data_IF_938080108001
#
_entry.id   IF_938080108001
#
_cell.length_a   1.000
_cell.length_b   1.000
_cell.length_c   1.000
_cell.angle_alpha   90.00
_cell.angle_beta   90.00
_cell.angle_gamma   90.00
#
_symmetry.space_group_name_H-M   'P 1'
#
loop_
_entity.id
_entity.type
_entity.pdbx_description
1 polymer ?
#
# COMPACT_ATOMS: atom_id res chain seq x y z
N UNK A 1 54.78 10.11 -5.46
CA UNK A 1 54.89 9.42 -4.55
C UNK A 1 54.04 7.86 -4.72
N UNK A 2 54.30 6.85 -5.53
CA UNK A 2 53.51 5.67 -5.59
C UNK A 2 54.08 4.71 -5.02
N UNK A 3 52.84 4.07 -3.95
CA UNK A 3 52.67 3.37 -3.04
C UNK A 3 51.33 2.34 -2.45
N UNK A 4 51.57 1.70 -2.30
CA UNK A 4 51.40 0.48 -2.70
C UNK A 4 50.42 -0.93 -3.01
N UNK A 5 50.82 -1.73 -3.52
CA UNK A 5 49.38 -2.43 -3.97
C UNK A 5 49.61 -3.86 -3.19
N UNK A 6 48.56 -3.43 -2.68
CA UNK A 6 48.23 -4.84 -1.68
C UNK A 6 46.87 -5.69 -2.21
N UNK A 7 47.15 -6.98 -3.17
CA UNK A 7 47.09 -7.84 -3.62
C UNK A 7 46.96 -9.42 -1.75
N UNK A 8 45.36 -9.23 -1.70
CA UNK A 8 45.15 -10.77 -0.50
C UNK A 8 44.24 -11.36 -0.96
N UNK A 9 44.07 -12.26 -1.84
CA UNK A 9 44.28 -13.62 -1.53
C UNK A 9 43.44 -14.49 -1.29
N UNK A 10 42.41 -15.67 -1.69
CA UNK A 10 41.42 -16.31 -1.35
C UNK A 10 41.66 -17.22 -0.36
N UNK A 11 40.74 -17.24 0.46
CA UNK A 11 40.37 -18.61 1.03
C UNK A 11 38.82 -19.07 0.39
N UNK A 12 38.87 -19.78 -0.36
CA UNK A 12 37.50 -21.02 -0.59
C UNK A 12 38.14 -22.27 -0.05
N UNK A 13 37.09 -22.80 0.85
CA UNK A 13 36.75 -24.17 1.78
C UNK A 13 35.45 -24.06 2.60
N UNK A 14 34.70 -25.06 2.71
CA UNK A 14 34.34 -25.98 2.03
C UNK A 14 33.07 -26.51 2.51
N UNK A 15 31.66 -27.22 1.91
CA UNK A 15 30.90 -28.09 2.34
C UNK A 15 30.16 -28.23 3.45
N UNK A 16 29.10 -27.84 3.45
CA UNK A 16 28.08 -28.77 5.19
C UNK A 16 26.71 -28.21 3.91
N UNK A 17 26.29 -29.92 4.00
CA UNK A 17 25.02 -30.41 3.11
C UNK A 17 24.37 -30.82 4.26
N UNK A 18 23.05 -31.12 4.62
CA UNK A 18 22.22 -31.87 5.12
C UNK A 18 20.88 -31.62 4.68
N UNK A 19 20.25 -32.68 3.99
CA UNK A 19 18.67 -32.73 3.74
C UNK A 19 17.80 -33.88 4.58
N UNK A 20 17.16 -33.48 5.48
CA UNK A 20 16.03 -34.12 6.19
C UNK A 20 14.65 -33.63 6.74
N UNK A 21 13.76 -34.53 6.41
CA UNK A 21 12.75 -34.79 5.35
C UNK A 21 11.35 -34.15 5.05
N UNK A 22 10.84 -34.12 4.19
CA UNK A 22 9.59 -33.88 4.14
C UNK A 22 8.33 -34.73 5.04
N UNK A 23 7.18 -34.00 5.71
CA UNK A 23 6.45 -34.36 6.20
C UNK A 23 5.41 -33.95 5.45
N UNK A 24 4.50 -34.88 5.27
CA UNK A 24 2.71 -35.22 5.27
C UNK A 24 2.20 -34.86 6.40
N UNK A 25 0.94 -33.97 6.08
CA UNK A 25 0.38 -34.01 6.66
C UNK A 25 -1.24 -33.39 5.53
N UNK A 26 -1.73 -33.97 4.77
CA UNK A 26 -3.17 -34.07 4.55
C UNK A 26 -3.99 -34.16 6.14
N UNK A 27 -5.10 -33.38 5.59
CA UNK A 27 -6.27 -33.09 6.27
C UNK A 27 -7.39 -32.84 5.40
N UNK A 28 -8.06 -34.10 4.58
CA UNK A 28 -9.33 -34.04 3.98
C UNK A 28 -9.96 -32.73 3.64
N UNK A 29 -10.23 -33.17 2.12
CA UNK A 29 -11.18 -33.06 1.60
C UNK A 29 -10.86 -33.77 -0.14
N UNK A 30 -11.81 -35.11 -0.85
CA UNK A 30 -11.89 -35.36 -1.93
C UNK A 30 -11.17 -36.88 -2.14
N UNK A 31 -12.30 -37.50 -1.25
CA UNK A 31 -12.74 -38.58 -1.52
C UNK A 31 -14.20 -38.30 -2.58
N UNK A 32 -13.99 -38.97 -4.01
CA UNK A 32 -14.39 -38.67 -5.04
C UNK A 32 -14.19 -37.79 -5.64
N UNK A 33 -12.85 -37.91 -6.82
CA UNK A 33 -13.07 -37.63 -8.37
C UNK A 33 -12.37 -38.05 -9.15
N UNK A 34 -12.30 -39.53 -9.12
CA UNK A 34 -11.85 -40.62 -10.50
C UNK A 34 -12.29 -40.66 -12.01
N UNK A 35 -11.41 -39.96 -12.44
CA UNK A 35 -11.46 -40.27 -13.69
C UNK A 35 -11.41 -39.21 -14.79
N UNK A 36 -10.35 -38.75 -15.65
CA UNK A 36 -9.70 -38.10 -16.50
C UNK A 36 -10.89 -37.21 -17.77
N UNK A 37 -10.06 -36.00 -17.78
CA UNK A 37 -9.35 -35.65 -18.78
C UNK A 37 -9.31 -34.12 -18.94
N UNK A 38 -8.15 -34.37 -19.90
CA UNK A 38 -6.54 -33.37 -20.26
C UNK A 38 -7.40 -32.25 -20.69
N UNK A 39 -6.84 -30.83 -19.88
CA UNK A 39 -6.99 -29.82 -20.42
C UNK A 39 -6.46 -28.66 -19.10
N UNK A 40 -5.35 -28.10 -19.79
CA UNK A 40 -4.69 -27.08 -18.89
C UNK A 40 -5.61 -25.68 -18.38
N UNK A 41 -5.72 -25.70 -17.00
CA UNK A 41 -6.10 -24.46 -16.57
C UNK A 41 -6.30 -24.73 -15.00
N UNK A 42 -4.93 -24.65 -14.08
CA UNK A 42 -5.78 -24.81 -12.64
C UNK A 42 -5.76 -23.31 -12.82
N UNK A 43 -7.08 -22.65 -12.29
CA UNK A 43 -6.93 -21.54 -11.69
C UNK A 43 -6.28 -20.67 -10.74
N UNK A 44 -5.20 -19.61 -11.55
CA UNK A 44 -4.27 -19.64 -10.40
C UNK A 44 -4.98 -18.41 -9.63
N UNK A 45 -6.13 -19.55 -8.25
CA UNK A 45 -6.33 -18.75 -7.11
C UNK A 45 -5.24 -17.73 -6.67
N UNK A 46 -5.44 -16.34 -7.42
CA UNK A 46 -4.59 -15.22 -6.43
C UNK A 46 -5.48 -14.57 -5.48
N UNK A 47 -5.38 -15.63 -4.59
CA UNK A 47 -6.50 -15.03 -3.21
C UNK A 47 -5.55 -13.52 -3.02
N UNK A 48 -6.79 -12.51 -3.70
CA UNK A 48 -6.90 -10.99 -3.98
C UNK A 48 -6.93 -10.44 -2.84
N UNK A 49 -6.21 -10.49 -1.85
CA UNK A 49 -6.33 -9.98 -0.49
C UNK A 49 -7.35 -8.87 -0.82
N UNK A 50 -8.59 -9.01 -0.80
CA UNK A 50 -9.60 -7.38 -0.81
C UNK A 50 -9.25 -7.08 0.13
N UNK A 51 -8.63 -6.16 0.78
CA UNK A 51 -8.60 -5.14 1.93
C UNK A 51 -9.52 -4.30 2.04
N UNK A 52 -10.52 -5.01 3.36
CA UNK A 52 -11.45 -4.18 3.51
C UNK A 52 -11.22 -2.29 3.91
N UNK A 53 -11.83 -1.47 2.19
CA UNK A 53 -10.73 -0.46 2.39
C UNK A 53 -11.78 0.75 2.51
N UNK A 54 -12.89 0.44 2.41
CA UNK A 54 -13.99 1.04 2.79
C UNK A 54 -14.19 1.78 3.95
N UNK A 55 -14.54 3.02 4.15
CA UNK A 55 -14.58 3.58 5.43
C UNK A 55 -14.05 5.04 5.31
N UNK A 56 -13.70 5.95 6.41
CA UNK A 56 -13.46 6.65 7.20
C UNK A 56 -11.90 6.33 7.54
N UNK A 57 -10.81 7.58 6.78
CA UNK A 57 -9.69 7.91 6.73
C UNK A 57 -9.15 9.02 7.54
N UNK A 58 -8.50 8.90 8.55
CA UNK A 58 -8.00 10.26 9.52
C UNK A 58 -6.48 10.21 9.73
N UNK A 59 -6.20 11.71 9.59
CA UNK A 59 -4.48 12.02 9.76
C UNK A 59 -4.31 13.65 10.08
N UNK A 60 -2.90 14.09 10.42
CA UNK A 60 -2.85 15.44 10.30
C UNK A 60 -1.80 15.52 9.54
N UNK A 61 -1.61 15.88 8.40
CA UNK A 61 -0.54 15.98 7.47
C UNK A 61 0.68 17.69 7.61
N UNK A 62 2.03 16.91 7.41
CA UNK A 62 2.45 18.18 7.49
C UNK A 62 2.25 19.25 6.22
N UNK A 63 2.58 20.47 6.98
CA UNK A 63 2.20 21.42 5.66
C UNK A 63 3.13 22.63 5.86
N UNK A 64 3.44 23.17 4.23
CA UNK A 64 4.77 23.55 4.57
C UNK A 64 4.86 25.25 4.80
N UNK A 65 3.24 25.85 5.20
CA UNK A 65 3.18 27.22 5.39
C UNK A 65 1.85 27.21 6.65
N UNK A 66 1.41 26.27 7.02
CA UNK A 66 0.54 26.28 8.04
C UNK A 66 0.80 25.09 9.25
N UNK A 67 0.42 24.87 10.54
CA UNK A 67 0.58 24.33 11.33
C UNK A 67 0.46 22.52 11.12
N UNK A 68 -0.31 22.45 10.40
CA UNK A 68 -0.91 21.18 9.55
C UNK A 68 -1.75 21.12 8.77
N UNK A 69 -2.41 19.91 7.91
CA UNK A 69 -3.71 19.60 7.56
C UNK A 69 -4.41 18.52 8.13
N UNK A 70 -5.38 18.70 8.63
CA UNK A 70 -6.50 18.24 8.91
C UNK A 70 -7.08 17.28 7.90
N UNK A 71 -6.68 16.25 7.55
CA UNK A 71 -7.74 15.44 6.49
C UNK A 71 -8.47 14.06 6.83
N UNK A 72 -9.65 14.00 6.76
CA UNK A 72 -10.59 12.82 6.65
C UNK A 72 -11.02 12.52 5.00
N UNK A 73 -11.00 11.47 4.87
CA UNK A 73 -11.07 10.71 3.32
C UNK A 73 -12.46 9.44 4.06
N UNK A 74 -13.85 9.75 3.92
CA UNK A 74 -15.11 8.57 3.63
C UNK A 74 -14.46 8.11 2.20
N UNK A 75 -14.32 6.52 2.06
CA UNK A 75 -14.02 5.78 0.94
C UNK A 75 -15.70 4.86 0.97
N UNK A 76 -16.50 5.66 -0.05
CA UNK A 76 -17.48 4.58 0.18
C UNK A 76 -17.84 3.15 -1.02
N UNK A 77 -18.74 2.18 -0.31
CA UNK A 77 -19.02 0.92 -1.60
C UNK A 77 -19.18 1.46 -2.87
N UNK A 78 -19.71 2.29 -3.43
CA UNK A 78 -20.00 2.82 -4.77
C UNK A 78 -18.99 3.05 -5.58
N UNK A 79 -17.60 3.34 -5.13
CA UNK A 79 -16.70 4.17 -5.38
C UNK A 79 -16.58 5.60 -5.34
N UNK A 80 -17.58 5.65 -4.70
CA UNK A 80 -17.65 7.49 -4.14
C UNK A 80 -16.71 7.72 -3.16
N UNK A 81 -16.39 9.23 -3.13
CA UNK A 81 -15.68 9.51 -1.52
C UNK A 81 -16.36 10.94 -1.01
N UNK A 82 -15.98 11.11 0.35
CA UNK A 82 -16.16 12.41 0.62
C UNK A 82 -14.74 13.11 0.89
N UNK A 83 -14.05 13.90 0.71
CA UNK A 83 -12.57 14.65 1.92
C UNK A 83 -13.10 15.85 2.07
N UNK A 84 -12.80 15.79 3.59
CA UNK A 84 -12.42 17.06 4.15
C UNK A 84 -11.03 17.39 4.80
N UNK A 85 -11.02 19.07 4.44
CA UNK A 85 -9.37 19.18 4.54
C UNK A 85 -9.74 20.67 5.48
N UNK A 86 -8.79 20.33 6.40
CA UNK A 86 -8.94 21.66 7.69
C UNK A 86 -7.30 22.23 7.31
N UNK A 87 -6.82 23.50 6.99
CA UNK A 87 -5.69 23.72 7.70
C UNK A 87 -5.84 24.16 8.55
N UNK A 88 -4.97 23.77 9.51
CA UNK A 88 -4.61 24.39 10.87
C UNK A 88 -3.50 25.55 10.74
N UNK A 89 -3.76 26.64 12.15
CA UNK A 89 -2.86 27.52 12.42
C UNK A 89 -2.58 28.83 11.24
N UNK A 90 -4.03 28.60 10.65
CA UNK A 90 -4.54 29.97 9.43
C UNK A 90 -5.60 30.26 10.08
N UNK A 91 -5.95 31.82 10.15
CA UNK A 91 -6.90 32.65 10.99
C UNK A 91 -8.42 32.04 10.43
N UNK A 92 -8.99 31.40 9.86
CA UNK A 92 -10.26 31.14 9.56
C UNK A 92 -10.35 29.67 9.70
N UNK A 93 -9.20 28.77 9.73
CA UNK A 93 -9.54 26.90 10.28
C UNK A 93 -10.65 26.43 9.64
N UNK A 94 -11.27 26.98 8.41
CA UNK A 94 -13.25 26.45 8.35
C UNK A 94 -12.45 24.70 7.19
N UNK A 95 -13.37 24.09 7.32
CA UNK A 95 -13.73 23.03 6.70
C UNK A 95 -13.84 23.03 5.35
N UNK A 96 -13.16 22.56 4.43
CA UNK A 96 -13.24 22.30 2.90
C UNK A 96 -13.69 20.86 2.39
N UNK A 97 -14.72 20.93 2.28
CA UNK A 97 -15.05 19.75 1.67
C UNK A 97 -14.90 19.17 -0.02
N UNK A 98 -14.48 18.45 -0.82
CA UNK A 98 -14.64 17.91 -2.05
C UNK A 98 -15.29 16.36 -2.56
N UNK A 99 -16.38 16.02 -3.16
CA UNK A 99 -16.54 14.91 -3.09
C UNK A 99 -16.82 13.92 -4.47
N UNK A 100 -16.46 13.06 -4.99
CA UNK A 100 -16.01 12.59 -6.09
C UNK A 100 -16.14 10.94 -6.33
N UNK A 101 -15.91 10.39 -7.21
CA UNK A 101 -15.43 9.14 -7.69
C UNK A 101 -13.96 9.11 -7.46
N UNK A 102 -13.52 7.74 -7.18
CA UNK A 102 -12.16 7.44 -7.02
C UNK A 102 -11.78 5.52 -8.05
N UNK A 103 -10.87 6.12 -8.67
CA UNK A 103 -10.27 4.81 -9.43
C UNK A 103 -9.56 4.20 -8.84
N UNK A 104 -9.30 2.32 -8.97
CA UNK A 104 -8.05 2.09 -8.68
C UNK A 104 -6.95 1.72 -9.79
N UNK A 105 -5.60 1.64 -9.83
CA UNK A 105 -4.76 1.22 -10.20
C UNK A 105 -4.58 -0.39 -10.65
N UNK A 106 -4.05 -1.16 -11.78
CA UNK A 106 -4.27 -2.58 -12.10
C UNK A 106 -4.02 -3.22 -11.44
N UNK A 107 -3.12 -2.91 -10.03
CA UNK A 107 -2.94 -3.76 -8.91
C UNK A 107 -3.79 -4.00 -8.21
N UNK A 108 -4.30 -2.86 -7.93
CA UNK A 108 -5.20 -2.98 -6.70
C UNK A 108 -5.34 -2.68 -5.25
N UNK A 109 -3.91 -1.38 -5.40
CA UNK A 109 -3.04 -0.97 -4.68
C UNK A 109 -2.86 0.29 -4.37
N UNK A 110 -3.69 1.39 -4.92
CA UNK A 110 -3.92 2.75 -5.39
C UNK A 110 -4.66 3.04 -5.89
N UNK A 111 -5.88 4.38 -4.99
CA UNK A 111 -6.85 4.59 -5.71
C UNK A 111 -6.01 6.19 -5.91
N UNK A 112 -6.94 6.64 -6.95
CA UNK A 112 -6.98 7.94 -7.56
C UNK A 112 -8.35 8.97 -7.00
N UNK A 113 -8.23 9.83 -6.11
CA UNK A 113 -9.53 10.61 -6.03
C UNK A 113 -9.71 11.68 -7.55
N UNK A 114 -10.70 11.55 -8.07
CA UNK A 114 -11.29 12.05 -9.36
C UNK A 114 -11.19 13.63 -9.04
N UNK A 115 -11.25 14.42 -9.85
CA UNK A 115 -11.77 15.61 -9.91
C UNK A 115 -11.00 16.42 -8.21
N UNK A 116 -9.58 15.88 -8.00
CA UNK A 116 -8.74 16.43 -7.07
C UNK A 116 -7.92 16.66 -7.73
N UNK A 117 -7.51 18.18 -8.18
CA UNK A 117 -5.89 18.62 -8.89
C UNK A 117 -5.25 19.66 -8.54
N UNK A 118 -5.23 20.05 -7.37
CA UNK A 118 -4.73 21.02 -6.95
C UNK A 118 -4.14 21.03 -5.51
N UNK A 119 -4.09 19.54 -5.18
CA UNK A 119 -3.63 19.01 -4.07
C UNK A 119 -3.24 16.88 -4.19
N UNK A 120 -2.27 16.73 -3.48
CA UNK A 120 -2.30 14.86 -4.14
C UNK A 120 -3.44 14.34 -3.68
N UNK A 121 -3.88 13.34 -4.90
CA UNK A 121 -4.83 12.78 -5.04
C UNK A 121 -4.85 11.30 -5.00
N UNK A 122 -3.54 10.45 -5.21
CA UNK A 122 -3.08 9.41 -4.74
C UNK A 122 -2.76 8.91 -3.68
N UNK A 123 -3.23 7.39 -3.60
CA UNK A 123 -3.01 7.50 -1.88
C UNK A 123 -3.13 5.44 -2.10
N UNK A 124 -2.04 5.10 -1.73
CA UNK A 124 -1.45 3.67 -1.63
C UNK A 124 -2.33 3.21 -0.58
N UNK A 125 -3.32 2.04 -1.23
CA UNK A 125 -4.02 1.18 0.53
C UNK A 125 -3.24 0.23 0.81
N UNK A 126 -3.51 0.26 1.92
CA UNK A 126 -3.22 -0.79 3.08
C UNK A 126 -3.73 -0.96 4.10
N UNK A 127 -3.35 -2.18 5.17
CA UNK A 127 -4.69 -2.88 6.33
C UNK A 127 -4.73 -1.60 6.76
N UNK A 128 -6.19 -0.65 7.18
CA UNK A 128 -6.73 -0.15 7.76
C UNK A 128 -5.96 1.45 7.64
N UNK A 129 -5.29 1.76 6.91
CA UNK A 129 -4.41 2.75 6.45
C UNK A 129 -4.72 3.29 5.29
N UNK A 130 -4.66 4.33 4.61
CA UNK A 130 -4.45 5.16 3.54
C UNK A 130 -2.69 6.16 3.05
N UNK A 131 -1.82 6.03 2.54
CA UNK A 131 -0.67 6.78 2.63
C UNK A 131 -0.90 7.50 1.15
N UNK A 132 -0.63 9.06 1.81
CA UNK A 132 -0.59 10.20 0.42
C UNK A 132 0.34 9.77 -0.42
N UNK A 133 0.27 10.01 -1.54
CA UNK A 133 1.58 10.22 -2.21
C UNK A 133 1.66 11.95 -2.50
N UNK A 134 2.96 11.83 -3.21
CA UNK A 134 2.98 13.17 -3.92
C UNK A 134 2.20 13.86 -5.22
N UNK A 135 2.29 15.17 -5.59
CA UNK A 135 2.07 15.61 -6.51
C UNK A 135 1.52 14.72 -7.99
N UNK A 136 2.72 14.28 -7.79
CA UNK A 136 3.21 12.85 -9.16
C UNK A 136 2.80 11.75 -9.08
N UNK A 137 2.73 11.54 -7.62
CA UNK A 137 2.25 10.08 -7.61
C UNK A 137 3.26 9.09 -7.44
N UNK A 138 4.63 10.44 -6.38
CA UNK A 138 5.73 9.21 -5.99
C UNK A 138 5.66 9.22 -4.51
N UNK A 139 6.26 7.70 -3.78
CA UNK A 139 5.64 7.74 -2.59
C UNK A 139 7.06 8.73 -1.75
N UNK A 140 6.33 9.36 -0.65
CA UNK A 140 6.89 9.97 0.36
C UNK A 140 8.39 8.97 0.62
N UNK A 141 9.05 9.26 1.21
CA UNK A 141 10.41 8.56 1.54
C UNK A 141 10.91 9.28 2.83
N UNK A 142 11.69 8.62 3.53
CA UNK A 142 12.66 9.26 4.69
C UNK A 142 11.53 9.37 5.55
N UNK A 143 12.72 9.57 7.06
CA UNK A 143 11.52 10.21 8.41
C UNK A 143 10.69 10.26 8.06
N UNK A 144 9.90 11.87 7.12
CA UNK A 144 8.81 12.31 7.13
C UNK A 144 7.24 11.22 6.45
N UNK A 145 7.68 10.20 5.62
CA UNK A 145 6.66 8.90 5.29
C UNK A 145 5.75 8.76 5.97
N UNK A 146 5.75 8.35 7.41
CA UNK A 146 5.22 7.95 8.40
C UNK A 146 3.80 9.04 8.52
N UNK A 147 4.09 10.91 8.33
CA UNK A 147 3.52 11.58 8.50
C UNK A 147 2.26 11.71 7.20
N UNK A 148 2.29 10.91 6.37
CA UNK A 148 1.77 11.06 5.24
C UNK A 148 0.43 9.68 5.21
N UNK A 149 0.34 9.17 6.57
CA UNK A 149 -1.20 8.19 6.49
C UNK A 149 -1.76 8.56 7.25
N UNK A 150 -3.01 8.17 6.46
CA UNK A 150 -4.11 8.43 7.17
C UNK A 150 -4.63 6.83 7.63
N UNK A 151 -5.22 7.28 8.38
CA UNK A 151 -5.74 5.83 9.48
C UNK A 151 -6.81 5.45 9.83
N UNK A 152 -7.92 4.25 9.16
CA UNK A 152 -9.12 3.75 9.53
C UNK A 152 -10.08 4.38 10.94
N UNK A 153 -10.80 4.69 10.75
CA UNK A 153 -11.74 5.26 12.41
C UNK A 153 -12.45 4.60 12.26
N UNK A 154 -13.43 3.93 11.04
CA UNK A 154 -14.77 3.67 10.81
C UNK A 154 -14.65 2.96 10.01
#
# INVERSE_FOLDING_TARGET
MKNHLSLFLLFAFITGCDPKPKEDTTSMVDTIFNNLDSSRIAPKITKKKSVDYQGTYKGTLPCAGCSGIKLEIDLKPDSTYRMMTIYLGKDDEKPITKQGSFSWNKADSLITLNGVTDQPNKYLVGNNTISQLDMDGTKVLGPSARRYILRKTE
#
